data_IF_605918318071
#
_entry.id   IF_605918318071
#
_cell.length_a   1.000
_cell.length_b   1.000
_cell.length_c   1.000
_cell.angle_alpha   90.00
_cell.angle_beta   90.00
_cell.angle_gamma   90.00
#
_symmetry.space_group_name_H-M   'P 1'
#
loop_
_entity.id
_entity.type
_entity.pdbx_description
1 polymer ?
#
# COMPACT_ATOMS: atom_id res chain seq x y z
N UNK A 1 -2.27 -13.25 -15.54
CA UNK A 1 -2.17 -11.89 -16.65
C UNK A 1 -1.56 -10.75 -15.76
N UNK A 2 -2.48 -10.25 -14.71
CA UNK A 2 -2.54 -9.00 -14.06
C UNK A 2 -0.79 -8.61 -13.43
N UNK A 3 -0.53 -9.59 -12.49
CA UNK A 3 1.27 -9.43 -12.40
C UNK A 3 2.06 -9.59 -13.56
N UNK A 4 1.73 -10.22 -14.46
CA UNK A 4 3.03 -9.96 -15.72
C UNK A 4 2.60 -8.72 -16.40
N UNK A 5 1.70 -7.96 -16.39
CA UNK A 5 1.65 -6.87 -16.72
C UNK A 5 2.26 -5.79 -15.59
N UNK A 6 2.15 -6.33 -14.27
CA UNK A 6 3.23 -5.07 -13.73
C UNK A 6 3.92 -5.84 -13.62
N UNK A 7 4.44 -6.24 -13.88
CA UNK A 7 5.87 -7.00 -14.06
C UNK A 7 6.62 -6.25 -15.66
N UNK A 8 5.74 -6.38 -16.46
CA UNK A 8 6.08 -5.24 -17.67
C UNK A 8 6.28 -4.43 -17.37
N UNK A 9 5.44 -3.20 -16.64
CA UNK A 9 5.27 -1.93 -16.98
C UNK A 9 6.78 -1.99 -15.67
N UNK A 10 7.24 -2.56 -14.86
CA UNK A 10 8.18 -2.36 -13.78
C UNK A 10 9.66 -2.90 -14.63
N UNK A 11 9.50 -3.54 -15.43
CA UNK A 11 11.01 -3.75 -16.34
C UNK A 11 11.17 -2.81 -17.60
N UNK A 12 9.78 -2.13 -18.34
CA UNK A 12 10.37 -1.67 -19.02
C UNK A 12 9.94 -0.29 -19.03
N UNK A 13 9.05 0.29 -18.32
CA UNK A 13 9.27 1.63 -17.98
C UNK A 13 10.04 2.21 -16.68
N UNK A 14 9.55 1.70 -15.44
CA UNK A 14 10.09 2.06 -14.08
C UNK A 14 11.42 1.88 -14.12
N UNK A 15 12.05 0.37 -14.31
CA UNK A 15 13.37 0.51 -14.52
C UNK A 15 14.12 0.89 -15.22
N UNK A 16 14.11 1.71 -16.54
CA UNK A 16 14.41 2.14 -17.64
C UNK A 16 14.35 3.65 -17.19
N UNK A 17 14.30 4.34 -16.55
CA UNK A 17 14.16 6.08 -16.16
C UNK A 17 15.36 5.61 -14.46
N UNK A 18 16.07 6.71 -14.56
CA UNK A 18 16.95 6.86 -13.28
C UNK A 18 16.44 7.09 -11.94
N UNK A 19 15.27 7.85 -12.09
CA UNK A 19 14.20 7.76 -10.68
C UNK A 19 13.47 7.01 -11.11
N UNK A 20 12.57 5.74 -11.57
CA UNK A 20 12.47 5.07 -11.13
C UNK A 20 13.26 3.46 -10.78
N UNK A 21 14.43 3.55 -11.13
CA UNK A 21 15.16 2.42 -10.79
C UNK A 21 15.87 2.92 -9.67
N UNK A 22 16.15 4.12 -8.98
CA UNK A 22 16.69 5.12 -7.74
C UNK A 22 15.31 4.77 -6.53
N UNK A 23 14.09 4.44 -7.10
CA UNK A 23 12.57 4.70 -6.73
C UNK A 23 12.77 3.11 -6.19
N UNK A 24 12.56 2.21 -7.03
CA UNK A 24 12.66 0.80 -6.71
C UNK A 24 13.75 0.08 -6.39
N UNK A 25 14.83 0.88 -5.85
CA UNK A 25 16.44 0.28 -5.19
C UNK A 25 15.69 0.42 -4.25
N UNK A 26 15.54 1.82 -3.44
CA UNK A 26 14.74 2.45 -2.50
C UNK A 26 13.82 1.76 -1.59
N UNK A 27 13.02 1.31 -2.09
CA UNK A 27 11.46 1.16 -2.33
C UNK A 27 11.59 -0.39 -1.64
N UNK A 28 12.91 -1.39 -2.59
CA UNK A 28 12.94 -2.44 -2.11
C UNK A 28 13.77 -2.63 -0.61
N UNK A 29 14.74 -1.95 -0.73
CA UNK A 29 15.76 -1.74 0.60
C UNK A 29 15.32 -1.36 1.93
N UNK A 30 13.67 -0.73 1.71
CA UNK A 30 12.98 -0.55 2.75
C UNK A 30 12.05 -1.42 3.05
N UNK A 31 11.30 -1.95 2.23
CA UNK A 31 10.34 -3.20 1.99
C UNK A 31 11.14 -4.62 2.72
N UNK A 32 12.40 -4.48 2.35
CA UNK A 32 13.53 -5.89 3.44
C UNK A 32 13.79 -5.72 4.34
N UNK A 33 13.96 -4.15 4.71
CA UNK A 33 14.36 -4.02 6.40
C UNK A 33 13.66 -4.46 7.31
N UNK A 34 12.26 -4.29 6.88
CA UNK A 34 11.00 -5.11 7.70
C UNK A 34 10.95 -5.91 7.66
N UNK A 35 9.97 -6.22 6.31
CA UNK A 35 9.51 -7.21 6.14
C UNK A 35 9.72 -9.02 6.49
N UNK A 36 10.82 -9.12 6.59
CA UNK A 36 11.40 -10.71 7.19
C UNK A 36 10.94 -10.60 8.58
N UNK A 37 11.13 -9.71 9.10
CA UNK A 37 10.89 -9.47 10.85
C UNK A 37 9.68 -9.50 11.15
N UNK A 38 8.61 -9.04 10.29
CA UNK A 38 7.21 -8.93 9.94
C UNK A 38 6.27 -10.86 9.75
N UNK A 39 7.19 -10.62 8.80
CA UNK A 39 6.72 -12.51 8.11
C UNK A 39 7.32 -13.52 9.36
N UNK A 40 8.57 -13.09 9.84
CA UNK A 40 8.52 -14.25 11.36
C UNK A 40 7.57 -14.10 12.54
N UNK A 41 7.19 -12.91 12.91
CA UNK A 41 6.32 -12.56 13.81
C UNK A 41 4.59 -12.75 13.09
N UNK A 42 4.20 -12.90 12.42
CA UNK A 42 3.10 -13.78 11.79
C UNK A 42 3.13 -14.73 11.66
N UNK A 43 3.83 -15.59 11.44
CA UNK A 43 4.43 -17.40 11.76
C UNK A 43 4.28 -17.61 12.78
N UNK A 44 4.99 -16.78 14.12
CA UNK A 44 4.72 -16.98 15.98
C UNK A 44 3.52 -16.65 16.18
N UNK A 45 2.44 -15.75 15.56
CA UNK A 45 1.84 -15.42 16.81
C UNK A 45 0.71 -14.96 15.59
N UNK A 46 -0.72 -15.82 15.38
CA UNK A 46 -1.80 -15.47 14.91
C UNK A 46 -2.88 -14.27 14.64
N UNK A 47 -2.89 -13.78 15.94
CA UNK A 47 -3.29 -12.42 16.50
C UNK A 47 -2.41 -11.34 15.69
N UNK A 48 -1.22 -11.25 15.73
CA UNK A 48 -0.53 -10.53 14.81
C UNK A 48 -0.49 -10.44 13.60
N UNK A 49 -1.04 -11.29 12.64
CA UNK A 49 -0.96 -12.09 11.17
C UNK A 49 -2.48 -11.28 10.62
N UNK A 50 -3.57 -11.60 11.89
CA UNK A 50 -4.66 -11.05 12.06
C UNK A 50 -5.17 -9.16 12.39
N UNK A 51 -3.94 -9.14 13.02
CA UNK A 51 -3.96 -7.44 12.87
C UNK A 51 -3.19 -6.39 11.84
N UNK A 52 -1.71 -7.16 11.07
CA UNK A 52 -1.55 -6.65 10.36
C UNK A 52 -2.52 -7.08 8.44
N UNK A 53 -3.41 -8.07 8.85
CA UNK A 53 -3.91 -8.04 7.62
C UNK A 53 -5.44 -7.34 7.51
N UNK A 54 -5.69 -6.42 8.91
CA UNK A 54 -6.56 -5.75 9.35
C UNK A 54 -5.62 -4.34 8.41
N UNK A 55 -4.48 -3.94 9.23
CA UNK A 55 -4.05 -3.00 9.13
C UNK A 55 -4.09 -2.44 7.53
N UNK A 56 -3.68 -3.93 6.66
CA UNK A 56 -3.92 -3.76 5.17
C UNK A 56 -4.76 -3.72 4.32
N UNK A 57 -6.16 -4.22 4.90
CA UNK A 57 -7.33 -4.20 4.42
C UNK A 57 -7.64 -2.72 3.79
N UNK A 58 -7.33 -1.48 4.70
CA UNK A 58 -7.45 -0.09 3.62
C UNK A 58 -6.50 -0.07 2.19
N UNK A 59 -5.79 -0.66 2.00
CA UNK A 59 -4.67 -0.85 1.13
C UNK A 59 -5.45 -1.49 0.16
N UNK A 60 -5.32 -2.70 0.74
CA UNK A 60 -5.74 -3.20 -0.43
C UNK A 60 -6.85 -3.46 -1.08
N UNK A 61 -8.11 -2.51 -0.67
CA UNK A 61 -9.75 -2.27 -0.83
C UNK A 61 -9.01 -1.18 -1.91
N UNK A 62 -8.49 0.32 -1.36
CA UNK A 62 -8.08 0.92 -2.50
C UNK A 62 -7.56 0.77 -3.60
N UNK A 63 -6.57 -0.06 -3.21
CA UNK A 63 -5.86 -0.64 -4.96
C UNK A 63 -6.79 -1.50 -5.57
N UNK A 64 -7.45 -2.36 -5.14
CA UNK A 64 -8.71 -3.37 -5.81
C UNK A 64 -9.59 -2.04 -6.85
N UNK A 65 -9.63 -0.52 -6.19
CA UNK A 65 -10.30 0.23 -6.88
C UNK A 65 -9.79 0.69 -8.17
N UNK A 66 -8.53 0.84 -8.39
CA UNK A 66 -7.41 0.89 -9.62
C UNK A 66 -7.93 -0.21 -10.60
N UNK A 67 -7.88 -0.90 -10.06
CA UNK A 67 -8.51 -2.30 -11.21
C UNK A 67 -9.82 -1.90 -11.79
N UNK A 68 -10.54 -1.55 -11.29
CA UNK A 68 -12.14 -1.36 -12.17
C UNK A 68 -12.21 0.30 -12.59
N UNK A 69 -10.91 1.24 -12.73
CA UNK A 69 -10.91 2.39 -13.65
C UNK A 69 -9.75 1.82 -15.04
N UNK A 70 -10.63 2.09 -15.73
CA UNK A 70 -9.64 1.83 -16.86
C UNK A 70 -8.72 3.45 -17.28
N UNK A 71 -7.46 3.16 -17.14
CA UNK A 71 -6.55 4.58 -16.78
C UNK A 71 -5.78 4.36 -18.01
N UNK A 72 -6.58 5.36 -18.72
CA UNK A 72 -5.89 5.71 -20.20
C UNK A 72 -4.77 6.44 -20.49
N UNK A 73 -4.24 7.35 -18.94
CA UNK A 73 -3.40 8.43 -19.33
C UNK A 73 -1.88 8.08 -18.09
N UNK A 74 -0.78 8.59 -18.37
CA UNK A 74 -0.35 8.50 -17.18
C UNK A 74 -0.54 9.61 -16.03
N UNK A 75 -0.73 10.83 -16.74
CA UNK A 75 -1.28 12.23 -15.47
C UNK A 75 -2.79 11.42 -14.88
N UNK A 76 -3.77 10.01 -15.12
CA UNK A 76 -4.65 9.37 -14.81
C UNK A 76 -3.68 8.89 -13.69
N UNK A 77 -2.96 7.65 -14.12
CA UNK A 77 -2.12 6.58 -13.06
C UNK A 77 -1.38 7.70 -12.00
N UNK A 78 -1.04 8.99 -12.58
CA UNK A 78 -0.61 9.52 -11.27
C UNK A 78 -1.70 10.12 -10.20
N UNK A 79 -2.10 10.75 -10.89
CA UNK A 79 -3.84 11.03 -9.97
C UNK A 79 -3.89 9.99 -9.34
N UNK A 80 -4.53 9.18 -9.96
CA UNK A 80 -5.31 8.29 -8.91
C UNK A 80 -4.14 7.37 -7.73
N UNK A 81 -2.74 7.25 -8.16
CA UNK A 81 -2.31 7.37 -7.58
C UNK A 81 -1.83 7.92 -6.19
N UNK A 82 -1.83 9.21 -6.33
CA UNK A 82 -1.51 10.01 -5.42
C UNK A 82 -2.94 9.98 -4.20
N UNK A 83 -4.34 9.77 -5.50
CA UNK A 83 -5.69 9.93 -4.43
C UNK A 83 -5.80 8.82 -3.58
N UNK A 84 -4.94 7.28 -4.02
CA UNK A 84 -5.29 6.36 -2.70
C UNK A 84 -4.04 6.46 -1.83
N UNK A 85 -2.94 7.20 -2.54
CA UNK A 85 -1.66 7.48 -1.09
C UNK A 85 -2.72 8.30 -0.11
N UNK A 86 -3.29 9.16 -0.41
CA UNK A 86 -4.09 10.10 0.30
C UNK A 86 -5.21 9.38 0.60
N UNK A 87 -5.69 8.88 0.62
CA UNK A 87 -6.85 8.14 0.85
C UNK A 87 -6.58 7.38 2.22
N UNK A 88 -5.27 6.20 1.79
CA UNK A 88 -4.52 5.45 2.86
C UNK A 88 -4.16 6.47 3.70
N UNK A 89 -3.83 7.54 4.19
CA UNK A 89 -3.35 7.91 4.69
C UNK A 89 -4.19 8.82 5.77
N UNK A 90 -5.45 9.21 4.55
CA UNK A 90 -6.26 9.94 5.72
C UNK A 90 -7.40 8.57 6.24
N UNK A 91 -7.49 6.78 6.02
CA UNK A 91 -7.73 6.20 6.24
C UNK A 91 -7.44 6.12 7.77
N UNK A 92 -5.57 5.85 7.90
CA UNK A 92 -5.01 5.30 8.68
C UNK A 92 -5.04 6.48 9.49
N UNK A 93 -5.32 7.74 9.49
CA UNK A 93 -5.40 8.81 10.55
C UNK A 93 -6.72 9.04 11.53
N UNK A 94 -8.07 9.09 10.24
CA UNK A 94 -9.22 9.03 10.91
C UNK A 94 -10.13 7.81 11.73
N UNK A 95 -9.43 6.60 11.01
CA UNK A 95 -10.32 5.50 11.65
C UNK A 95 -9.41 5.39 13.63
N UNK A 96 -7.97 5.70 13.70
CA UNK A 96 -7.67 5.85 15.08
C UNK A 96 -8.74 6.71 15.82
N UNK A 97 -8.29 8.05 15.45
CA UNK A 97 -9.39 9.35 15.93
C UNK A 97 -10.73 8.81 16.21
N UNK A 98 -11.51 8.11 15.67
CA UNK A 98 -12.82 8.08 15.91
C UNK A 98 -12.97 7.12 16.95
N UNK A 99 -11.86 6.14 17.27
CA UNK A 99 -11.62 4.88 17.98
C UNK A 99 -11.51 5.82 19.66
N UNK A 100 -10.62 6.99 19.57
CA UNK A 100 -10.03 7.84 20.74
C UNK A 100 -11.29 8.48 21.22
N UNK A 101 -12.01 9.26 20.01
CA UNK A 101 -12.48 10.26 20.26
C UNK A 101 -13.71 9.80 21.16
N UNK A 102 -14.56 8.36 20.39
CA UNK A 102 -15.36 7.84 21.03
C UNK A 102 -15.14 7.03 22.19
N UNK A 103 -13.92 5.94 22.71
CA UNK A 103 -13.42 6.13 23.96
C UNK A 103 -13.51 7.09 25.18
N UNK A 104 -12.82 8.28 24.28
CA UNK A 104 -12.69 9.71 25.49
C UNK A 104 -14.85 10.24 25.69
N UNK A 105 -15.40 9.85 24.89
CA UNK A 105 -17.41 10.29 25.17
C UNK A 105 -17.85 9.51 25.39
N UNK A 106 -16.91 8.09 26.31
CA UNK A 106 -17.69 7.04 26.81
C UNK A 106 -17.78 6.97 28.16
N UNK A 107 -16.72 8.04 28.65
CA UNK A 107 -15.84 8.33 29.86
C UNK A 107 -16.38 9.75 30.46
#
# INVERSE_FOLDING_TARGET
>A
PQVQFLREIRDNTVLQTESGSAFMTGFNQFYYSFSPAVADYERENPAFKETVKLALTPMLTSLAILNYVDIDSEAEMLGYGIGIILLNIGMYFVAPAIIIIKIKNRN
#
